data_IF_650026020106
#
_entry.id   IF_650026020106
#
_cell.length_a   1.000
_cell.length_b   1.000
_cell.length_c   1.000
_cell.angle_alpha   90.00
_cell.angle_beta   90.00
_cell.angle_gamma   90.00
#
_symmetry.space_group_name_H-M   'P 1'
#
loop_
_entity.id
_entity.type
_entity.pdbx_description
1 polymer ?
#
# COMPACT_ATOMS: atom_id res chain seq x y z
N UNK A 1 -15.26 14.70 -10.30
CA UNK A 1 -14.97 12.74 -10.51
C UNK A 1 -15.90 12.08 -10.21
N UNK A 2 -16.28 10.65 -11.34
CA UNK A 2 -17.33 9.97 -11.08
C UNK A 2 -17.87 9.66 -10.03
N UNK A 3 -16.89 9.48 -8.79
CA UNK A 3 -17.02 9.38 -7.19
C UNK A 3 -18.20 10.56 -6.86
N UNK A 4 -17.77 11.66 -7.51
CA UNK A 4 -18.34 12.98 -6.85
C UNK A 4 -19.86 13.08 -7.36
N UNK A 5 -20.15 12.32 -8.21
CA UNK A 5 -21.46 12.49 -9.34
C UNK A 5 -22.25 11.22 -8.53
N UNK A 6 -21.72 9.66 -8.43
CA UNK A 6 -22.45 8.77 -8.07
C UNK A 6 -23.61 8.63 -7.05
N UNK A 7 -24.45 8.34 -7.48
CA UNK A 7 -25.96 8.30 -6.64
C UNK A 7 -25.35 6.82 -5.19
N UNK A 8 -25.20 6.02 -5.85
CA UNK A 8 -24.72 4.67 -5.02
C UNK A 8 -22.60 4.97 -5.46
N UNK A 9 -22.16 4.80 -3.77
CA UNK A 9 -20.75 4.65 -3.51
C UNK A 9 -19.99 3.46 -4.74
N UNK A 10 -19.73 3.03 -5.60
CA UNK A 10 -18.80 1.86 -5.32
C UNK A 10 -18.43 1.09 -4.83
N UNK A 11 -18.42 -0.44 -4.41
CA UNK A 11 -17.76 -0.90 -3.77
C UNK A 11 -16.49 -1.69 -4.11
N UNK A 12 -16.00 -2.18 -3.65
CA UNK A 12 -14.51 -2.98 -4.07
C UNK A 12 -14.72 -4.35 -3.12
N UNK A 13 -14.09 -5.70 -3.84
CA UNK A 13 -14.29 -6.98 -3.21
C UNK A 13 -12.70 -7.47 -3.44
N UNK A 14 -12.61 -8.29 -2.51
CA UNK A 14 -11.19 -9.31 -2.96
C UNK A 14 -11.23 -9.91 -3.90
N UNK A 15 -10.17 -10.73 -4.45
CA UNK A 15 -10.66 -11.80 -5.43
C UNK A 15 -11.28 -12.72 -4.83
N UNK A 16 -11.57 -13.67 -5.31
CA UNK A 16 -12.88 -15.29 -5.27
C UNK A 16 -11.13 -16.14 -5.28
N UNK A 17 -11.43 -16.91 -4.19
CA UNK A 17 -10.36 -18.28 -3.92
C UNK A 17 -10.31 -19.23 -5.16
N UNK A 18 -11.30 -19.14 -5.73
CA UNK A 18 -11.20 -19.84 -7.50
C UNK A 18 -10.26 -18.67 -8.25
N UNK A 19 -10.33 -17.56 -8.46
CA UNK A 19 -9.55 -16.81 -9.38
C UNK A 19 -8.48 -16.34 -8.48
N UNK A 20 -7.72 -16.33 -7.20
CA UNK A 20 -6.58 -16.75 -6.85
C UNK A 20 -5.51 -17.63 -7.19
N UNK A 21 -6.64 -19.01 -6.84
CA UNK A 21 -5.95 -20.39 -7.47
C UNK A 21 -5.44 -20.73 -9.22
N UNK A 22 -6.73 -20.17 -9.73
CA UNK A 22 -6.42 -19.55 -11.49
C UNK A 22 -5.05 -19.02 -11.58
N UNK A 23 -4.76 -17.71 -10.86
CA UNK A 23 -3.50 -17.47 -11.29
C UNK A 23 -2.08 -18.10 -11.01
N UNK A 24 -2.35 -18.48 -9.71
CA UNK A 24 -1.05 -19.18 -9.41
C UNK A 24 -0.68 -20.44 -10.34
N UNK A 25 -1.93 -21.12 -10.90
CA UNK A 25 -1.93 -22.12 -11.80
C UNK A 25 -1.52 -22.08 -12.83
N UNK A 26 -2.27 -20.49 -13.08
CA UNK A 26 -1.82 -20.09 -14.94
C UNK A 26 0.05 -19.90 -14.73
N UNK A 27 0.40 -19.18 -13.83
CA UNK A 27 1.98 -18.49 -13.84
C UNK A 27 2.73 -20.15 -13.42
N UNK A 28 2.31 -21.38 -12.89
CA UNK A 28 2.91 -22.44 -12.98
C UNK A 28 3.01 -23.33 -14.32
N UNK A 29 1.43 -22.87 -15.19
CA UNK A 29 1.81 -23.72 -16.53
C UNK A 29 2.64 -22.78 -17.68
N UNK A 30 3.03 -21.62 -16.50
CA UNK A 30 3.68 -20.68 -17.60
C UNK A 30 5.45 -21.07 -17.76
N UNK A 31 5.69 -21.54 -16.56
CA UNK A 31 7.13 -22.76 -16.71
C UNK A 31 7.67 -21.85 -15.44
N UNK A 32 6.88 -20.73 -14.81
CA UNK A 32 7.74 -20.27 -13.35
C UNK A 32 7.49 -21.53 -12.53
N UNK A 33 8.44 -21.67 -11.58
CA UNK A 33 9.10 -22.54 -10.62
C UNK A 33 9.01 -22.25 -9.20
N UNK A 34 8.71 -20.86 -8.68
CA UNK A 34 8.57 -20.02 -7.69
C UNK A 34 7.93 -18.66 -7.56
N UNK A 35 7.07 -18.46 -6.42
CA UNK A 35 5.99 -17.94 -6.74
C UNK A 35 6.46 -16.47 -5.66
N UNK A 36 6.39 -15.17 -6.07
CA UNK A 36 6.65 -14.25 -4.93
C UNK A 36 5.05 -13.83 -4.44
N UNK A 37 4.08 -13.86 -4.30
CA UNK A 37 3.18 -12.54 -3.81
C UNK A 37 3.24 -11.64 -3.33
N UNK A 38 3.06 -10.40 -3.48
CA UNK A 38 2.95 -9.00 -2.78
C UNK A 38 1.58 -8.90 -2.37
N UNK A 39 1.03 -8.46 -1.80
CA UNK A 39 -0.58 -7.72 -1.18
C UNK A 39 -0.29 -6.75 -0.47
N UNK A 40 -1.64 -5.63 -0.78
CA UNK A 40 -1.68 -5.13 0.46
C UNK A 40 -2.10 -5.05 1.70
N UNK A 41 -2.16 -4.91 2.44
CA UNK A 41 -3.02 -5.17 4.07
C UNK A 41 -3.68 -5.80 4.22
N UNK A 42 -3.22 -6.87 5.02
CA UNK A 42 -4.34 -7.65 5.66
C UNK A 42 -5.21 -7.00 6.43
N UNK A 43 -4.90 -6.22 7.20
CA UNK A 43 -6.00 -5.35 7.90
C UNK A 43 -7.18 -4.63 7.21
N UNK A 44 -6.88 -4.38 5.86
CA UNK A 44 -7.07 -3.76 4.59
C UNK A 44 -8.24 -4.41 3.71
N UNK A 45 -7.83 -5.56 3.64
CA UNK A 45 -8.27 -6.31 2.51
C UNK A 45 -8.23 -8.24 2.86
N UNK A 46 -8.64 -8.71 2.83
CA UNK A 46 -8.69 -10.30 3.33
C UNK A 46 -7.85 -10.94 1.91
N UNK A 47 -7.36 -9.81 0.79
CA UNK A 47 -6.80 -10.64 -0.18
C UNK A 47 -5.68 -11.46 0.19
N UNK A 48 -4.79 -10.95 1.22
CA UNK A 48 -4.23 -11.86 1.63
C UNK A 48 -4.31 -13.23 1.82
N UNK A 49 -5.14 -13.08 2.91
CA UNK A 49 -5.73 -14.64 3.15
C UNK A 49 -6.20 -15.52 2.21
N UNK A 50 -6.52 -14.43 1.27
CA UNK A 50 -7.22 -15.44 0.03
C UNK A 50 -6.19 -16.23 -0.50
N UNK A 51 -4.97 -15.39 -0.86
CA UNK A 51 -3.95 -15.88 -1.74
C UNK A 51 -2.98 -17.30 -0.81
N UNK A 52 -2.85 -16.83 0.66
CA UNK A 52 -2.58 -17.60 1.64
C UNK A 52 -2.83 -19.32 1.09
N UNK A 53 -4.40 -19.35 1.13
CA UNK A 53 -5.23 -20.40 1.14
C UNK A 53 -5.56 -21.16 -0.26
N UNK A 54 -5.03 -20.85 -1.34
CA UNK A 54 -4.89 -20.89 -2.37
C UNK A 54 -3.25 -21.31 -2.65
N UNK A 55 -2.37 -20.95 -2.24
CA UNK A 55 -1.00 -21.37 -1.75
C UNK A 55 -1.02 -22.94 -1.14
N UNK A 56 -1.71 -23.30 -0.51
CA UNK A 56 -2.02 -24.57 0.37
C UNK A 56 -2.20 -25.50 -0.58
N UNK A 57 -3.52 -25.62 -1.97
CA UNK A 57 -3.30 -26.46 -2.63
C UNK A 57 -2.28 -26.82 -3.67
N UNK A 58 -0.82 -26.30 -3.31
CA UNK A 58 0.23 -26.53 -3.87
C UNK A 58 1.49 -26.99 -3.32
N UNK A 59 1.35 -27.73 -2.38
CA UNK A 59 2.36 -27.99 -1.54
C UNK A 59 3.24 -28.26 -2.14
N UNK A 60 3.80 -28.77 -3.08
CA UNK A 60 4.93 -29.22 -4.03
C UNK A 60 5.80 -28.19 -4.54
N UNK A 61 5.10 -26.86 -4.34
CA UNK A 61 5.30 -25.90 -4.90
C UNK A 61 6.21 -24.18 -4.27
N UNK A 62 6.84 -23.67 -4.59
CA UNK A 62 7.87 -22.90 -3.67
C UNK A 62 6.98 -21.38 -3.67
N UNK A 63 6.11 -21.26 -3.07
CA UNK A 63 5.05 -19.89 -2.85
C UNK A 63 5.37 -19.42 -1.91
N UNK A 64 5.11 -18.31 -1.75
CA UNK A 64 5.26 -16.93 -0.48
C UNK A 64 4.61 -16.03 -0.91
N UNK A 65 4.08 -15.54 0.09
CA UNK A 65 2.58 -14.65 -0.14
C UNK A 65 3.03 -13.49 0.91
N UNK A 66 3.57 -12.25 0.69
CA UNK A 66 3.63 -11.23 2.11
C UNK A 66 2.76 -10.51 2.01
N UNK A 67 2.45 -10.19 3.62
CA UNK A 67 1.53 -8.68 4.12
C UNK A 67 2.11 -7.59 3.69
N UNK A 68 1.83 -6.22 2.87
CA UNK A 68 2.98 -5.38 2.91
C UNK A 68 2.81 -4.45 4.21
N UNK A 69 1.61 -4.67 5.15
CA UNK A 69 1.12 -3.74 5.96
C UNK A 69 0.63 -2.24 5.52
N UNK A 70 0.56 -2.49 4.03
CA UNK A 70 0.43 -0.58 3.29
C UNK A 70 -0.54 -1.21 2.14
N UNK A 71 -0.55 -0.25 1.17
CA UNK A 71 -1.54 -0.43 0.42
C UNK A 71 -1.21 0.80 -0.61
N UNK A 72 -2.00 0.56 -2.26
CA UNK A 72 -1.44 1.44 -2.99
C UNK A 72 0.14 1.57 -3.42
N UNK A 73 0.84 2.97 -3.42
CA UNK A 73 2.06 2.91 -4.14
C UNK A 73 3.11 2.18 -3.25
N UNK A 74 3.02 2.19 -1.56
CA UNK A 74 3.60 1.62 -0.84
C UNK A 74 3.83 -0.24 -0.62
N UNK A 75 2.92 -1.00 -1.16
CA UNK A 75 2.65 -1.75 -1.63
C UNK A 75 3.87 -2.23 -3.25
N UNK A 76 3.59 -1.38 -3.78
CA UNK A 76 3.85 -1.25 -5.66
C UNK A 76 5.22 -1.21 -5.53
N UNK A 77 5.88 -0.14 -4.22
CA UNK A 77 7.32 -0.34 -4.16
C UNK A 77 8.31 -1.59 -3.75
N UNK A 78 7.42 -2.24 -2.78
CA UNK A 78 7.69 -3.63 -2.58
C UNK A 78 7.99 -4.30 -3.96
N UNK A 79 7.34 -4.66 -5.21
CA UNK A 79 6.98 -5.30 -6.10
C UNK A 79 8.46 -4.57 -7.07
N UNK A 80 8.62 -3.26 -7.11
CA UNK A 80 9.36 -2.86 -7.67
C UNK A 80 11.24 -3.59 -7.28
N UNK A 81 10.82 -3.14 -6.14
CA UNK A 81 12.52 -3.76 -4.91
C UNK A 81 12.48 -4.88 -5.16
N UNK A 82 11.30 -6.24 -5.42
CA UNK A 82 11.59 -7.73 -5.63
C UNK A 82 12.21 -7.95 -6.58
N UNK A 83 11.11 -6.81 -8.03
CA UNK A 83 12.01 -7.08 -9.12
C UNK A 83 13.31 -6.82 -9.59
N UNK A 84 13.85 -5.88 -9.06
CA UNK A 84 15.78 -4.99 -8.53
C UNK A 84 16.25 -6.24 -8.38
N UNK A 85 16.13 -7.41 -7.14
CA UNK A 85 16.42 -7.92 -6.77
C UNK A 85 17.00 -9.48 -8.02
N UNK A 86 15.74 -9.81 -8.24
CA UNK A 86 15.64 -10.96 -8.99
C UNK A 86 16.44 -10.17 -10.46
N UNK A 87 16.09 -9.31 -11.06
CA UNK A 87 17.22 -8.81 -11.99
C UNK A 87 18.69 -8.75 -11.92
N UNK A 88 19.33 -8.54 -10.13
CA UNK A 88 20.25 -8.68 -9.66
C UNK A 88 20.94 -10.12 -9.36
N UNK A 89 20.11 -11.69 -10.08
CA UNK A 89 20.21 -12.76 -9.88
C UNK A 89 20.26 -13.30 -8.40
N UNK A 90 19.37 -12.59 -7.60
CA UNK A 90 19.37 -13.20 -6.11
C UNK A 90 18.48 -14.45 -6.38
N UNK A 91 18.92 -15.65 -4.82
CA UNK A 91 18.23 -16.80 -4.90
C UNK A 91 16.28 -16.13 -3.89
N UNK A 92 15.58 -16.99 -4.46
CA UNK A 92 14.19 -16.83 -3.43
C UNK A 92 14.20 -16.93 -2.19
N UNK A 93 14.92 -17.35 -1.49
CA UNK A 93 15.08 -17.26 -0.05
C UNK A 93 15.85 -15.89 0.20
N UNK A 94 16.81 -15.04 -0.28
CA UNK A 94 17.30 -14.26 -0.04
C UNK A 94 16.57 -12.92 -0.69
N UNK A 95 15.94 -12.98 -1.86
CA UNK A 95 14.53 -12.34 -2.35
C UNK A 95 13.68 -11.88 -1.10
N UNK A 96 12.59 -13.03 -0.70
CA UNK A 96 11.76 -13.02 0.14
C UNK A 96 12.53 -12.36 1.52
N UNK A 97 13.73 -12.98 1.73
CA UNK A 97 14.36 -12.80 2.66
C UNK A 97 14.29 -10.63 3.42
N UNK A 98 15.16 -10.01 1.93
CA UNK A 98 15.22 -8.95 1.83
C UNK A 98 14.27 -8.17 1.24
N UNK A 99 12.81 -8.85 0.82
CA UNK A 99 11.29 -7.78 0.74
C UNK A 99 10.69 -8.00 2.29
N UNK A 100 11.37 -8.50 2.88
CA UNK A 100 10.52 -8.79 4.50
C UNK A 100 10.55 -7.87 5.22
N UNK A 101 12.29 -7.71 5.13
CA UNK A 101 13.23 -6.48 6.19
C UNK A 101 12.59 -5.06 5.55
N UNK A 102 12.56 -5.02 3.96
CA UNK A 102 12.27 -3.95 3.26
C UNK A 102 10.83 -3.24 3.89
N UNK A 103 9.59 -4.42 3.80
CA UNK A 103 8.34 -4.39 4.67
C UNK A 103 8.23 -3.54 6.07
N UNK A 104 9.08 -4.08 7.26
CA UNK A 104 8.97 -4.09 8.22
C UNK A 104 9.52 -1.70 8.59
N UNK A 105 10.42 -1.80 7.40
CA UNK A 105 11.06 -0.33 7.20
C UNK A 105 10.32 0.57 6.40
N UNK A 106 9.07 -0.02 5.77
CA UNK A 106 9.18 1.10 4.43
C UNK A 106 7.62 2.01 5.70
N UNK A 107 7.53 2.91 4.90
CA UNK A 107 6.18 3.51 5.08
C UNK A 107 5.29 4.52 3.74
N UNK A 108 4.59 4.50 4.12
CA UNK A 108 3.35 5.23 3.53
C UNK A 108 2.79 6.28 4.46
N UNK A 109 2.47 7.60 3.25
CA UNK A 109 1.46 8.90 3.75
C UNK A 109 1.02 9.36 2.84
N UNK A 110 -0.12 9.13 3.06
CA UNK A 110 -1.34 9.84 2.23
C UNK A 110 -2.47 11.42 3.04
N UNK A 111 -2.64 11.80 1.93
CA UNK A 111 -3.76 12.74 1.76
C UNK A 111 -4.88 12.54 1.58
N UNK A 112 -6.10 12.85 2.00
CA UNK A 112 -7.31 12.50 1.61
C UNK A 112 -8.06 14.19 1.53
N UNK A 113 -8.78 14.73 0.71
CA UNK A 113 -9.40 15.98 0.87
C UNK A 113 -10.90 15.46 2.00
N UNK A 114 -11.39 14.14 2.07
CA UNK A 114 -12.71 13.74 2.64
C UNK A 114 -12.91 12.45 3.20
N UNK A 115 -12.70 12.38 4.47
CA UNK A 115 -12.86 10.84 4.99
C UNK A 115 -13.89 10.05 4.82
N UNK A 116 -15.05 10.99 3.67
CA UNK A 116 -16.43 9.95 3.39
C UNK A 116 -16.25 8.79 3.00
N UNK A 117 -15.18 9.12 1.93
CA UNK A 117 -14.87 7.89 0.82
C UNK A 117 -14.37 6.11 2.11
N UNK A 118 -13.55 6.88 2.71
CA UNK A 118 -12.93 5.66 3.83
C UNK A 118 -13.73 4.98 5.03
N UNK A 119 -14.88 6.03 5.48
CA UNK A 119 -15.68 5.68 6.04
C UNK A 119 -16.59 4.42 5.42
N UNK A 120 -17.11 5.04 4.28
CA UNK A 120 -18.62 4.63 3.65
C UNK A 120 -18.11 2.87 2.81
N UNK A 121 -16.59 2.68 2.86
CA UNK A 121 -16.04 1.88 2.55
C UNK A 121 -15.37 0.50 3.69
N UNK A 122 -15.87 1.22 4.75
CA UNK A 122 -15.41 0.31 5.84
C UNK A 122 -13.83 0.20 6.56
N UNK A 123 -13.06 0.81 5.97
CA UNK A 123 -11.47 1.12 5.72
C UNK A 123 -11.17 2.11 6.26
N UNK A 124 -11.70 2.78 7.20
CA UNK A 124 -11.26 4.06 7.94
C UNK A 124 -10.56 3.90 8.79
N UNK A 125 -10.48 2.80 9.66
CA UNK A 125 -9.00 2.12 10.80
C UNK A 125 -9.49 3.19 12.03
N UNK A 126 -8.21 3.77 12.92
CA UNK A 126 -8.23 4.23 13.55
C UNK A 126 -8.18 5.57 13.45
N UNK A 127 -8.96 6.04 12.55
CA UNK A 127 -8.81 7.50 11.55
C UNK A 127 -10.75 8.37 11.87
N UNK A 128 -11.00 6.88 12.33
CA UNK A 128 -12.47 7.13 12.20
C UNK A 128 -12.62 8.07 14.09
N UNK A 129 -11.71 8.19 14.79
CA UNK A 129 -12.01 8.68 15.64
C UNK A 129 -12.19 10.80 14.78
N UNK A 130 -11.97 10.80 14.23
CA UNK A 130 -11.96 12.04 13.43
C UNK A 130 -13.07 12.10 12.81
N UNK A 131 -13.96 11.51 12.53
CA UNK A 131 -15.02 11.55 12.03
C UNK A 131 -16.22 12.40 12.84
N UNK A 132 -15.96 13.69 12.33
CA UNK A 132 -17.45 14.36 12.86
C UNK A 132 -16.84 15.52 14.16
N UNK A 133 -15.22 15.29 14.11
CA UNK A 133 -14.57 15.32 15.79
C UNK A 133 -14.64 16.94 15.76
N UNK A 134 -14.25 17.81 14.12
CA UNK A 134 -13.89 19.32 14.05
C UNK A 134 -14.30 19.81 12.77
N UNK A 135 -15.30 20.20 12.40
CA UNK A 135 -15.25 20.89 11.12
C UNK A 135 -13.86 21.55 10.43
N UNK A 136 -13.55 20.81 9.06
CA UNK A 136 -12.27 21.28 8.74
C UNK A 136 -11.02 20.64 9.29
N UNK A 137 -11.02 19.11 9.64
CA UNK A 137 -9.71 18.73 10.00
C UNK A 137 -9.07 17.99 8.57
N UNK A 138 -7.76 18.23 8.27
CA UNK A 138 -7.02 17.82 7.11
C UNK A 138 -6.23 16.75 7.48
N UNK A 139 -6.64 15.41 8.10
CA UNK A 139 -5.30 14.60 8.52
C UNK A 139 -4.53 13.77 7.51
N UNK A 140 -2.99 13.74 7.83
CA UNK A 140 -2.13 13.17 7.16
C UNK A 140 -2.33 11.69 7.49
N UNK A 141 -2.17 10.40 7.11
CA UNK A 141 -2.58 9.08 7.15
C UNK A 141 -1.72 8.34 6.94
N UNK A 142 -1.55 7.29 7.81
CA UNK A 142 -0.45 6.25 7.43
C UNK A 142 -1.04 4.89 7.61
N UNK A 143 -0.40 3.43 7.64
CA UNK A 143 -0.49 2.56 8.05
C UNK A 143 0.63 2.10 9.29
N UNK A 144 -0.30 1.82 10.35
CA UNK A 144 0.70 1.39 11.39
C UNK A 144 1.28 -0.22 11.18
N UNK A 145 2.01 -0.49 12.32
CA UNK A 145 2.78 -1.72 11.94
C UNK A 145 1.46 -2.71 11.28
N UNK A 146 0.42 -2.99 12.16
CA UNK A 146 -0.64 -3.91 12.14
C UNK A 146 -0.86 -3.78 10.81
N UNK A 147 -1.08 -2.34 9.70
CA UNK A 147 -1.27 -2.51 8.32
C UNK A 147 -2.47 -1.63 8.43
N UNK A 148 -3.31 -1.18 9.83
CA UNK A 148 -4.51 -0.67 9.80
C UNK A 148 -4.37 1.43 9.88
N UNK A 149 -4.95 1.71 9.11
CA UNK A 149 -5.10 3.02 8.91
C UNK A 149 -4.97 3.65 10.38
N UNK A 150 -3.80 4.77 10.50
CA UNK A 150 -4.41 5.92 11.57
C UNK A 150 -3.44 7.03 11.11
N UNK A 151 -4.22 8.26 11.60
CA UNK A 151 -3.56 9.56 11.90
C UNK A 151 -2.31 10.17 11.89
N UNK A 152 -1.30 10.35 11.75
CA UNK A 152 -0.14 10.83 12.05
C UNK A 152 -0.25 12.25 12.05
N UNK A 153 -0.71 13.13 11.01
CA UNK A 153 -0.60 14.85 12.05
C UNK A 153 -2.19 15.23 11.20
N UNK A 154 -2.73 15.99 12.13
CA UNK A 154 -3.56 17.09 11.88
C UNK A 154 -3.76 18.35 10.94
N UNK A 155 -4.39 18.99 10.09
CA UNK A 155 -4.00 20.08 9.87
C UNK A 155 -5.09 21.34 9.56
N UNK A 156 -4.89 22.57 9.52
CA UNK A 156 -6.27 22.90 8.98
C UNK A 156 -6.88 23.42 7.79
N UNK A 157 -5.55 23.06 7.04
CA UNK A 157 -5.21 23.58 5.24
C UNK A 157 -4.74 22.54 4.74
N UNK A 158 -5.12 22.06 3.69
CA UNK A 158 -4.17 21.23 2.50
C UNK A 158 -2.75 21.59 2.71
N UNK A 159 -2.48 22.78 2.22
CA UNK A 159 -0.80 23.20 2.13
C UNK A 159 -0.53 22.79 3.72
N UNK A 160 -1.08 22.83 4.13
CA UNK A 160 -0.09 22.48 5.83
C UNK A 160 -0.04 20.85 6.31
N UNK A 161 -1.11 20.07 5.56
CA UNK A 161 -1.00 18.76 5.60
C UNK A 161 -0.01 18.16 4.51
N UNK A 162 0.17 18.64 3.66
CA UNK A 162 1.26 18.23 2.56
C UNK A 162 2.19 18.96 3.01
N UNK A 163 2.74 19.91 3.50
CA UNK A 163 3.70 20.19 3.90
C UNK A 163 4.26 19.15 5.15
N UNK A 164 3.40 19.15 6.21
CA UNK A 164 3.83 18.13 7.41
C UNK A 164 4.25 17.11 6.62
N UNK A 165 3.49 16.00 5.30
CA UNK A 165 3.58 15.15 5.08
C UNK A 165 4.92 14.85 4.15
N UNK A 166 5.58 16.44 3.81
CA UNK A 166 6.55 16.03 3.08
C UNK A 166 8.19 16.54 4.06
N UNK A 167 8.00 17.26 5.48
CA UNK A 167 8.60 16.88 6.46
C UNK A 167 8.86 16.11 6.83
N UNK A 168 7.60 14.78 7.17
CA UNK A 168 7.98 13.72 7.87
C UNK A 168 8.91 12.53 6.75
N UNK A 169 8.56 12.79 5.29
CA UNK A 169 9.74 11.95 4.64
C UNK A 169 10.83 12.08 5.00
N UNK A 170 10.98 13.89 4.74
CA UNK A 170 12.66 14.67 4.42
C UNK A 170 13.79 14.04 6.34
N UNK A 171 12.54 13.93 7.58
CA UNK A 171 12.85 13.11 8.67
C UNK A 171 13.57 11.64 8.32
N UNK A 172 12.32 10.94 7.47
CA UNK A 172 12.42 9.42 7.82
C UNK A 172 13.84 8.91 6.60
N UNK A 173 13.97 9.72 5.95
CA UNK A 173 14.95 9.82 4.38
C UNK A 173 16.57 9.68 5.54
N UNK A 174 16.44 10.74 6.38
CA UNK A 174 17.98 11.07 7.01
C UNK A 174 18.50 10.27 7.81
N UNK A 175 16.95 9.11 8.14
CA UNK A 175 17.91 7.96 9.10
C UNK A 175 18.49 7.04 7.81
N UNK A 176 18.65 7.40 6.86
CA UNK A 176 18.87 6.24 5.78
C UNK A 176 19.91 6.25 4.61
N UNK A 177 20.96 6.00 4.40
CA UNK A 177 22.07 6.08 3.12
C UNK A 177 21.17 5.70 1.78
N UNK A 178 20.35 5.10 1.53
CA UNK A 178 19.59 4.50 0.55
C UNK A 178 17.64 4.50 0.76
N UNK A 179 16.89 5.07 0.00
CA UNK A 179 15.78 4.49 0.21
C UNK A 179 15.42 5.24 -1.15
N UNK A 180 14.22 4.70 -1.36
CA UNK A 180 13.49 4.33 -2.52
C UNK A 180 11.88 5.09 -2.34
N UNK A 181 11.32 6.20 -2.98
CA UNK A 181 10.05 7.21 -2.64
C UNK A 181 9.42 7.29 -4.08
N UNK A 182 8.39 6.25 -3.73
CA UNK A 182 6.76 6.50 -5.06
C UNK A 182 5.87 7.55 -4.72
N UNK A 183 5.72 8.23 -5.36
CA UNK A 183 4.46 9.58 -5.02
C UNK A 183 3.60 8.75 -6.37
N UNK A 184 2.16 9.12 -5.57
CA UNK A 184 1.04 9.02 -6.41
C UNK A 184 -0.15 9.52 -6.09
N UNK A 185 -0.70 9.89 -7.11
CA UNK A 185 -2.04 11.01 -6.69
C UNK A 185 -3.37 11.06 -7.88
N UNK A 186 -4.46 11.05 -7.31
CA UNK A 186 -5.56 10.85 -7.61
C UNK A 186 -6.12 11.89 -8.79
N UNK A 187 -5.20 12.13 -9.34
CA UNK A 187 -5.63 13.82 -10.45
C UNK A 187 -6.19 14.86 -10.00
N UNK A 188 -5.67 15.40 -9.15
CA UNK A 188 -6.05 16.33 -8.28
C UNK A 188 -4.96 17.36 -8.09
N UNK A 189 -3.62 17.09 -8.64
CA UNK A 189 -2.50 17.73 -7.76
C UNK A 189 -2.11 18.39 -9.38
N UNK A 190 -1.66 19.45 -10.12
CA UNK A 190 -1.37 19.84 -11.01
C UNK A 190 0.07 18.91 -11.10
N UNK A 191 1.01 18.38 -11.67
CA UNK A 191 1.94 17.94 -12.20
C UNK A 191 3.02 18.94 -11.57
N UNK A 192 2.86 20.25 -11.44
CA UNK A 192 3.78 21.20 -10.68
C UNK A 192 3.69 21.49 -9.29
N UNK A 193 2.70 21.11 -8.73
CA UNK A 193 2.55 20.96 -7.27
C UNK A 193 3.32 19.74 -6.79
N UNK A 194 4.06 19.31 -6.75
CA UNK A 194 4.95 17.63 -6.70
C UNK A 194 5.92 18.52 -6.29
N UNK A 195 6.51 18.49 -5.06
CA UNK A 195 7.95 19.30 -4.81
C UNK A 195 8.74 18.12 -5.68
N UNK A 196 9.35 18.68 -6.98
CA UNK A 196 10.75 18.43 -7.15
C UNK A 196 12.11 17.28 -6.98
N UNK A 197 11.96 17.66 -5.48
CA UNK A 197 12.74 17.36 -4.33
C UNK A 197 12.61 15.44 -4.26
N UNK A 198 11.12 15.71 -4.45
CA UNK A 198 10.84 13.99 -4.35
C UNK A 198 11.13 13.19 -5.38
N UNK A 199 11.23 13.72 -6.77
CA UNK A 199 11.75 13.04 -7.89
C UNK A 199 12.93 12.88 -8.13
N UNK A 200 13.14 11.72 -7.06
CA UNK A 200 14.87 11.30 -7.23
C UNK A 200 14.59 9.84 -7.75
#
# INVERSE_FOLDING_TARGET
SALATAETLPKTSSPSPHAAKEALAGLFAAGYTQILGITISSALSVTHHVFQLAAEEFPDKQITILDTKSIGIGSGIQVAYATSLINAGESFQTLVAKVEASIVKSRIYFYVPTLKYLSAGGRIGRVAGLVGSVLHIKPVISCDPEGVYYPIFKARSEEKALQKLVNQIEQDCKNSDHYRIGVAHGGIVHREDVDRRLLV
#
